data_IF_485541654684
#
_entry.id   IF_485541654684
#
_cell.length_a   1.000
_cell.length_b   1.000
_cell.length_c   1.000
_cell.angle_alpha   90.00
_cell.angle_beta   90.00
_cell.angle_gamma   90.00
#
_symmetry.space_group_name_H-M   'P 1'
#
loop_
_entity.id
_entity.type
_entity.pdbx_description
1 polymer ?
#
# COMPACT_ATOMS: atom_id res chain seq x y z
N UNK A 1 1.36 21.01 16.09
CA UNK A 1 1.82 21.91 15.00
C UNK A 1 1.16 20.29 13.81
N UNK A 2 0.37 20.53 13.34
CA UNK A 2 0.12 19.39 12.38
C UNK A 2 0.81 19.07 11.38
N UNK A 3 1.51 18.29 10.74
CA UNK A 3 2.60 18.43 9.87
C UNK A 3 1.39 18.33 8.27
N UNK A 4 1.79 18.39 7.31
CA UNK A 4 0.69 18.23 5.84
C UNK A 4 1.04 16.62 5.95
N UNK A 5 0.07 16.28 5.72
CA UNK A 5 -0.38 14.93 5.07
C UNK A 5 -0.57 14.93 3.86
N UNK A 6 0.80 14.95 3.46
CA UNK A 6 0.63 14.93 1.50
C UNK A 6 -0.61 14.08 1.17
N UNK A 7 -1.60 14.21 0.66
CA UNK A 7 -2.45 14.07 -0.05
C UNK A 7 -1.70 12.81 -0.88
N UNK A 8 -2.18 11.30 -0.93
CA UNK A 8 -1.32 10.63 -1.69
C UNK A 8 -2.14 10.44 -3.04
N UNK A 9 -3.34 11.20 -3.27
CA UNK A 9 -2.92 11.40 -4.66
C UNK A 9 -2.98 12.65 -5.31
N UNK A 10 -1.79 13.33 -4.73
CA UNK A 10 -1.11 14.74 -5.02
C UNK A 10 0.43 14.18 -4.94
N UNK A 11 0.88 12.95 -4.11
CA UNK A 11 2.33 12.30 -4.49
C UNK A 11 2.70 11.59 -5.80
N UNK A 12 1.68 10.83 -6.00
CA UNK A 12 1.58 10.22 -7.41
C UNK A 12 2.17 9.19 -6.63
N UNK A 13 2.27 9.04 -5.79
CA UNK A 13 2.46 7.60 -5.05
C UNK A 13 1.47 6.21 -5.43
N UNK A 14 0.17 6.92 -5.62
CA UNK A 14 -0.84 6.23 -5.91
C UNK A 14 -1.98 6.51 -6.72
N UNK A 15 -2.63 5.73 -7.19
CA UNK A 15 -3.81 6.20 -8.43
C UNK A 15 -3.75 5.95 -9.65
N UNK A 16 -3.01 4.99 -9.88
CA UNK A 16 -2.25 4.74 -11.41
C UNK A 16 -2.99 3.47 -11.92
N UNK A 17 -3.60 2.69 -10.63
CA UNK A 17 -3.90 1.55 -10.60
C UNK A 17 -4.83 1.32 -12.00
N UNK A 18 -5.15 0.44 -12.78
CA UNK A 18 -6.28 0.34 -13.31
C UNK A 18 -7.58 -0.44 -12.85
N UNK A 19 -9.11 0.28 -13.17
CA UNK A 19 -9.80 -0.20 -12.67
C UNK A 19 -10.40 0.32 -10.80
N UNK A 20 -9.78 1.46 -10.27
CA UNK A 20 -9.39 1.40 -8.69
C UNK A 20 -9.99 2.55 -9.06
N UNK A 21 -10.88 3.25 -7.50
CA UNK A 21 -11.30 4.96 -7.55
C UNK A 21 -9.93 5.38 -6.84
N UNK A 22 -9.79 6.73 -7.17
CA UNK A 22 -8.04 7.77 -6.86
C UNK A 22 -9.23 8.52 -5.75
N UNK A 23 -8.38 7.70 -4.05
CA UNK A 23 -8.80 8.52 -2.97
C UNK A 23 -7.61 8.66 -2.03
N UNK A 24 -7.62 9.36 -1.21
CA UNK A 24 -6.83 9.67 -0.02
C UNK A 24 -6.53 8.22 0.98
N UNK A 25 -7.51 7.31 1.05
CA UNK A 25 -7.89 6.57 2.12
C UNK A 25 -6.99 5.74 1.89
N UNK A 26 -5.46 5.20 1.56
CA UNK A 26 -5.42 3.50 1.20
C UNK A 26 -5.77 2.65 2.94
N UNK A 27 -6.37 2.04 2.80
CA UNK A 27 -6.81 0.85 4.00
C UNK A 27 -5.61 -0.02 4.37
N UNK A 28 -4.81 0.10 5.15
CA UNK A 28 -3.28 -0.56 5.65
C UNK A 28 -3.78 -1.93 5.95
N UNK A 29 -3.40 -2.80 5.93
CA UNK A 29 -3.65 -4.06 6.20
C UNK A 29 -2.78 -4.69 7.15
N UNK A 30 -1.34 -5.82 6.42
CA UNK A 30 -0.54 -6.38 7.64
C UNK A 30 0.74 -5.36 7.21
N UNK A 31 1.41 -5.04 8.13
CA UNK A 31 2.64 -4.23 8.25
C UNK A 31 3.65 -5.16 8.06
N UNK A 32 4.89 -5.15 7.36
CA UNK A 32 6.39 -5.94 8.14
C UNK A 32 7.22 -5.05 8.35
N UNK A 33 8.69 -5.17 9.42
CA UNK A 33 8.92 -4.75 9.20
C UNK A 33 10.77 -5.87 9.33
N UNK A 34 10.00 -6.80 8.66
CA UNK A 34 11.03 -8.47 9.14
C UNK A 34 12.30 -8.35 8.13
N UNK A 35 12.25 -7.48 6.93
CA UNK A 35 13.23 -7.80 6.01
C UNK A 35 14.10 -6.93 6.63
N UNK A 36 13.97 -6.30 8.06
CA UNK A 36 15.22 -5.79 8.95
C UNK A 36 15.98 -6.84 10.06
N UNK A 37 16.93 -7.81 9.17
CA UNK A 37 17.49 -8.31 10.55
C UNK A 37 18.75 -6.98 11.10
N UNK A 38 18.25 -6.18 10.72
CA UNK A 38 18.79 -5.00 11.26
C UNK A 38 18.48 -3.93 12.22
N UNK A 39 18.96 -4.24 13.42
CA UNK A 39 18.49 -3.09 14.14
C UNK A 39 18.05 -1.72 14.21
N UNK A 40 18.15 -1.17 12.90
CA UNK A 40 18.37 0.59 12.39
C UNK A 40 16.87 0.15 11.16
N UNK A 41 16.00 -0.50 10.92
CA UNK A 41 15.42 -0.43 9.82
C UNK A 41 14.52 0.98 10.01
N UNK A 42 15.27 1.14 8.82
CA UNK A 42 14.57 2.62 8.08
C UNK A 42 12.74 2.62 7.31
N UNK A 43 12.42 0.87 7.04
CA UNK A 43 11.46 1.04 6.19
C UNK A 43 10.24 0.15 6.45
N UNK A 44 8.89 0.17 6.53
CA UNK A 44 8.06 -0.31 6.57
C UNK A 44 7.35 -1.29 4.91
N UNK A 45 7.34 -2.34 5.19
CA UNK A 45 6.10 -2.63 3.79
C UNK A 45 4.89 -3.27 4.35
N UNK A 46 4.13 -2.57 3.75
CA UNK A 46 2.61 -2.59 4.15
C UNK A 46 1.72 -2.94 2.91
N UNK A 47 0.98 -4.13 3.27
CA UNK A 47 -0.09 -4.35 2.34
C UNK A 47 -1.35 -3.51 2.43
N UNK A 48 -1.40 -2.41 1.08
CA UNK A 48 -2.57 -1.40 0.80
C UNK A 48 -3.37 -2.37 0.47
N UNK A 49 -5.28 -1.65 0.91
CA UNK A 49 -6.05 -1.92 0.00
C UNK A 49 -6.76 -0.85 -0.35
N UNK A 50 -7.57 -0.59 -0.79
CA UNK A 50 -8.83 -0.01 -0.96
C UNK A 50 -9.94 0.15 0.16
N UNK A 51 -9.81 1.50 0.39
CA UNK A 51 -11.15 1.80 1.75
C UNK A 51 -12.37 0.94 1.37
N UNK A 52 -12.53 0.74 -0.12
CA UNK A 52 -14.54 0.29 -0.32
C UNK A 52 -14.27 -1.22 -0.76
N UNK A 53 -14.79 -2.14 0.17
CA UNK A 53 -15.23 -3.20 -0.14
C UNK A 53 -16.02 -3.95 -0.93
N UNK A 54 -15.78 -4.63 -2.25
CA UNK A 54 -16.24 -4.87 -3.26
C UNK A 54 -17.17 -6.19 -2.99
N UNK A 55 -16.42 -7.01 -2.30
CA UNK A 55 -17.12 -8.58 -1.78
C UNK A 55 -17.12 -9.10 -0.11
N UNK A 56 -17.52 -10.12 -0.29
CA UNK A 56 -17.09 -10.84 1.21
C UNK A 56 -15.84 -11.54 1.00
N UNK A 57 -15.25 -11.47 0.03
CA UNK A 57 -13.95 -11.96 -0.14
C UNK A 57 -12.49 -11.38 -0.36
N UNK A 58 -12.67 -10.16 0.51
CA UNK A 58 -11.90 -9.04 0.98
C UNK A 58 -11.51 -8.33 -0.28
N UNK A 59 -11.89 -8.43 -1.43
CA UNK A 59 -11.95 -7.48 -2.59
C UNK A 59 -12.24 -5.91 -2.52
N UNK A 60 -11.34 -5.05 -2.64
CA UNK A 60 -11.36 -3.78 -2.21
C UNK A 60 -11.14 -2.95 -3.09
N UNK A 61 -11.89 -1.66 -3.26
CA UNK A 61 -11.55 -0.43 -4.49
C UNK A 61 -10.99 0.87 -3.97
N UNK A 62 -10.20 1.29 -4.03
CA UNK A 62 -9.28 2.18 -3.58
C UNK A 62 -8.10 2.70 -4.53
N UNK A 63 -7.25 3.70 -3.51
CA UNK A 63 -6.27 4.61 -4.89
C UNK A 63 -4.84 3.48 -4.82
N UNK A 64 -4.46 2.58 -3.98
CA UNK A 64 -3.31 1.74 -4.07
C UNK A 64 -3.50 0.39 -2.79
N UNK A 65 -4.67 -0.35 -4.02
CA UNK A 65 -4.15 -2.15 -4.21
C UNK A 65 -2.69 -2.52 -4.20
N UNK A 66 -1.95 -2.85 -3.46
CA UNK A 66 -0.99 -3.57 -3.59
C UNK A 66 0.38 -3.61 -2.36
N UNK A 67 1.79 -3.40 -2.23
CA UNK A 67 2.16 -3.31 -1.35
C UNK A 67 3.04 -1.94 -1.54
N UNK A 68 2.97 -1.03 -0.04
CA UNK A 68 3.22 0.10 -0.03
C UNK A 68 4.92 0.08 0.51
N UNK A 69 5.80 1.00 0.81
CA UNK A 69 6.77 1.01 1.10
C UNK A 69 6.87 2.33 1.31
N UNK A 70 7.16 2.27 2.75
CA UNK A 70 7.24 3.74 3.72
C UNK A 70 8.46 3.83 4.20
N UNK A 71 8.84 4.98 4.27
CA UNK A 71 10.27 5.20 4.80
C UNK A 71 10.00 6.12 5.70
N UNK A 72 10.54 5.62 7.51
CA UNK A 72 10.39 6.16 8.60
C UNK A 72 11.73 7.40 8.13
N UNK A 73 11.27 8.42 9.01
CA UNK A 73 12.69 9.94 9.96
C UNK A 73 13.66 9.07 10.08
N UNK A 74 14.65 9.67 10.38
CA UNK A 74 15.56 9.17 10.99
C UNK A 74 15.35 8.96 13.00
N UNK A 75 14.13 9.67 13.08
CA UNK A 75 13.49 9.77 13.99
C UNK A 75 12.69 9.06 14.49
N UNK A 76 12.30 8.21 13.59
CA UNK A 76 11.32 7.16 13.30
C UNK A 76 9.71 7.48 13.40
N UNK A 77 9.45 8.97 13.35
CA UNK A 77 8.56 9.33 13.41
C UNK A 77 8.63 10.85 12.94
N UNK A 78 8.14 11.03 11.49
CA UNK A 78 6.78 10.25 10.82
C UNK A 78 7.31 9.51 9.77
N UNK A 79 6.57 8.74 9.04
CA UNK A 79 6.60 7.76 7.90
C UNK A 79 6.13 8.56 6.69
N UNK A 80 6.57 8.33 5.59
CA UNK A 80 6.09 8.55 4.24
C UNK A 80 5.98 7.52 3.32
N UNK A 81 4.52 7.25 2.64
CA UNK A 81 4.82 6.04 1.66
C UNK A 81 5.70 6.95 0.51
N UNK A 82 6.56 6.21 0.28
CA UNK A 82 7.81 6.83 -0.88
C UNK A 82 7.20 5.67 -2.35
N UNK A 83 6.63 4.56 -2.19
CA UNK A 83 6.49 3.63 -3.77
C UNK A 83 5.33 2.96 -3.20
N UNK A 84 4.65 2.31 -4.35
CA UNK A 84 3.23 1.40 -4.37
C UNK A 84 3.65 0.15 -5.55
N UNK A 85 4.22 -0.70 -4.98
CA UNK A 85 4.20 -2.28 -5.99
C UNK A 85 2.26 -2.32 -6.24
N UNK A 86 1.90 -1.85 -7.08
CA UNK A 86 0.30 -2.15 -7.72
C UNK A 86 0.21 -3.39 -7.87
N UNK A 87 -0.92 -3.76 -7.32
CA UNK A 87 -1.75 -5.35 -7.95
C UNK A 87 -2.63 -5.21 -8.87
N UNK A 88 -2.81 -6.16 -9.62
CA UNK A 88 -4.09 -5.97 -10.55
C UNK A 88 -4.44 -7.27 -10.90
N UNK A 89 -5.88 -7.56 -10.50
CA UNK A 89 -6.74 -8.55 -11.04
C UNK A 89 -8.15 -8.11 -11.61
N UNK A 90 -8.40 -8.21 -12.77
CA UNK A 90 -9.44 -7.10 -13.23
C UNK A 90 -10.83 -8.40 -13.02
N UNK A 91 -12.04 -7.56 -12.70
CA UNK A 91 -13.16 -8.65 -13.21
C UNK A 91 -13.55 -8.91 -14.57
N UNK A 92 -14.39 -9.65 -14.90
CA UNK A 92 -14.90 -9.76 -16.21
C UNK A 92 -15.19 -8.96 -17.16
N UNK A 93 -15.55 -7.82 -17.32
CA UNK A 93 -15.84 -6.93 -17.76
C UNK A 93 -14.39 -5.53 -17.66
N UNK A 94 -13.18 -5.96 -16.97
CA UNK A 94 -12.12 -4.99 -17.12
C UNK A 94 -12.15 -3.81 -16.40
N UNK A 95 -13.61 -3.45 -15.76
CA UNK A 95 -14.15 -2.14 -15.53
C UNK A 95 -13.65 -2.16 -13.68
N UNK A 96 -13.38 -3.26 -12.74
CA UNK A 96 -13.08 -3.41 -11.21
C UNK A 96 -11.49 -4.42 -10.87
N UNK A 97 -11.40 -3.91 -10.30
CA UNK A 97 -9.94 -4.20 -9.92
C UNK A 97 -10.14 -5.19 -8.44
N UNK A 98 -10.44 -6.45 -8.33
CA UNK A 98 -10.81 -7.07 -7.11
C UNK A 98 -9.38 -7.98 -6.76
N UNK A 99 -7.92 -7.15 -6.74
CA UNK A 99 -6.94 -7.55 -6.53
C UNK A 99 -6.86 -7.67 -4.90
N UNK A 100 -6.61 -8.25 -3.99
CA UNK A 100 -6.50 -8.64 -2.84
C UNK A 100 -4.70 -8.72 -2.34
N UNK A 101 -3.99 -7.99 -1.69
CA UNK A 101 -2.85 -8.46 -1.76
C UNK A 101 -2.28 -8.71 -0.01
N UNK A 102 -3.95 -9.24 0.65
CA UNK A 102 -3.79 -9.12 2.17
C UNK A 102 -2.93 -10.35 2.26
N UNK A 103 -2.22 -10.10 3.15
CA UNK A 103 -0.96 -10.88 4.36
C UNK A 103 0.14 -10.80 3.40
N UNK A 104 0.44 -9.89 2.44
CA UNK A 104 1.32 -9.87 1.08
C UNK A 104 2.67 -9.54 2.69
N UNK A 105 4.08 -10.45 2.36
CA UNK A 105 4.99 -10.58 3.33
C UNK A 105 6.25 -10.43 2.20
N UNK A 106 6.87 -9.44 2.57
CA UNK A 106 8.36 -9.71 1.94
C UNK A 106 9.49 -10.18 2.43
N UNK A 107 10.53 -11.42 1.97
CA UNK A 107 11.64 -11.89 2.08
C UNK A 107 12.84 -11.62 1.31
N UNK A 108 13.93 -11.60 1.72
CA UNK A 108 15.14 -11.38 1.17
C UNK A 108 15.38 -12.67 0.78
N UNK A 109 16.16 -12.72 -0.74
CA UNK A 109 16.29 -13.82 -1.30
C UNK A 109 17.40 -14.12 -0.88
N UNK A 110 18.31 -14.92 0.01
CA UNK A 110 19.25 -15.54 0.45
C UNK A 110 19.72 -15.93 -1.20
N UNK A 111 20.91 -15.50 -1.71
CA UNK A 111 21.73 -15.78 -2.89
C UNK A 111 22.61 -17.33 -2.51
#
# INVERSE_FOLDING_TARGET
MSLPHDSLTTTGVCGTTTGTAVTNDPTPDLGDVSLGGNPQGDRIYVALRGPFPLTVAHAVDGSCPGLGLVKLSADRRPGELTAVLGTTVLDGNGARNLSDPHAAIVRAKTS
#
